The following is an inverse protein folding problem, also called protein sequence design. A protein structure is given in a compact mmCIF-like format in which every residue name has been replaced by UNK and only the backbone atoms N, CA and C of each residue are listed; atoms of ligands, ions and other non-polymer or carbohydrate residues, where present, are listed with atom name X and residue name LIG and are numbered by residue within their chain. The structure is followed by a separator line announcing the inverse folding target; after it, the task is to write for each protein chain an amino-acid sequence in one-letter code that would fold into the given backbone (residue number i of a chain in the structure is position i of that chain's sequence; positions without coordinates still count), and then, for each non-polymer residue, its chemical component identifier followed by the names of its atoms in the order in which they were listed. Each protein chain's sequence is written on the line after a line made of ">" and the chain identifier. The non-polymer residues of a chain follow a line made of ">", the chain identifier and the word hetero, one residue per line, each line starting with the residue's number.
data_IF_730998147753
#
_entry.id   IF_730998147753
#
_cell.length_a   1.000
_cell.length_b   1.000
_cell.length_c   1.000
_cell.angle_alpha   90.00
_cell.angle_beta   90.00
_cell.angle_gamma   90.00
#
_symmetry.space_group_name_H-M   'P 1'
#
loop_
_entity.id
_entity.type
_entity.pdbx_description
1 polymer ?
#
# COMPACT_ATOMS: atom_id res chain seq x y z
N UNK A 1 27.05 22.81 -5.31
CA UNK A 1 25.62 22.58 -5.15
C UNK A 1 25.58 23.43 -4.09
N UNK A 2 24.21 24.11 -4.37
CA UNK A 2 23.51 25.01 -3.07
C UNK A 2 23.19 23.75 -1.99
N UNK A 3 22.78 24.15 -0.70
CA UNK A 3 22.63 23.39 0.05
C UNK A 3 20.87 22.71 -0.26
N UNK A 4 20.10 23.86 -0.46
CA UNK A 4 18.82 23.19 -0.91
C UNK A 4 18.68 22.38 -2.50
N UNK A 5 19.94 22.03 -3.30
CA UNK A 5 19.40 21.55 -4.74
C UNK A 5 19.95 20.19 -3.83
N UNK A 6 21.10 20.15 -3.17
CA UNK A 6 21.20 18.88 -2.50
C UNK A 6 20.18 18.20 -1.92
N UNK A 7 19.34 18.61 -0.92
CA UNK A 7 18.50 18.25 -0.06
C UNK A 7 17.08 17.94 -1.17
N UNK A 8 17.22 18.87 -1.99
CA UNK A 8 15.96 18.38 -3.10
C UNK A 8 16.10 16.38 -3.83
N UNK A 9 17.45 16.59 -3.89
CA UNK A 9 17.98 15.36 -4.29
C UNK A 9 18.45 14.04 -3.18
N UNK A 10 18.29 14.43 -1.99
CA UNK A 10 18.67 13.75 -1.13
C UNK A 10 17.84 13.14 0.36
N UNK A 11 16.83 14.89 -0.07
CA UNK A 11 16.21 14.87 1.39
C UNK A 11 14.79 14.72 1.12
N UNK A 12 14.08 15.02 2.74
CA UNK A 12 12.71 14.51 2.36
C UNK A 12 12.40 15.93 1.60
N UNK A 13 11.57 15.70 1.02
CA UNK A 13 10.53 17.12 0.01
C UNK A 13 9.35 16.89 0.30
N UNK A 14 8.48 17.81 1.17
CA UNK A 14 7.26 18.40 1.57
C UNK A 14 6.28 19.19 0.95
N UNK A 15 5.56 18.76 -0.42
CA UNK A 15 4.66 19.78 -0.70
C UNK A 15 2.99 19.80 -0.05
N UNK A 16 3.57 20.69 1.16
CA UNK A 16 1.97 21.34 1.78
C UNK A 16 0.62 21.65 1.46
N UNK A 17 0.53 22.01 0.02
CA UNK A 17 -0.49 22.32 -0.42
C UNK A 17 -0.77 21.21 -1.04
N UNK A 18 -0.18 20.06 -1.76
CA UNK A 18 -0.23 18.88 -1.68
C UNK A 18 -1.02 17.88 -0.66
N UNK A 19 -0.04 18.37 0.13
CA UNK A 19 -0.23 16.90 1.78
C UNK A 19 0.86 15.89 1.21
N UNK A 20 1.89 16.03 0.20
CA UNK A 20 2.39 14.95 -0.38
C UNK A 20 3.73 15.20 -0.06
N UNK A 21 5.12 13.99 0.32
CA UNK A 21 6.20 14.18 0.70
C UNK A 21 6.83 12.78 -0.19
N UNK A 22 7.96 13.25 -0.14
CA UNK A 22 8.92 12.09 -0.83
C UNK A 22 10.03 11.99 -0.15
N UNK A 23 10.70 10.79 0.19
CA UNK A 23 12.35 10.54 0.48
C UNK A 23 12.84 9.55 -0.62
N UNK A 24 14.12 10.17 -1.21
CA UNK A 24 14.57 9.39 -2.01
C UNK A 24 15.25 8.11 -1.60
N UNK A 25 14.74 6.59 -1.63
CA UNK A 25 15.23 5.80 -0.58
C UNK A 25 15.63 5.38 -1.69
N UNK A 26 17.13 4.55 -1.42
CA UNK A 26 18.33 3.93 -2.41
C UNK A 26 17.34 2.36 -2.97
N UNK A 27 17.79 2.33 -4.18
CA UNK A 27 17.67 0.78 -4.39
C UNK A 27 17.81 -0.12 -3.93
N UNK A 28 18.76 -0.68 -3.03
CA UNK A 28 18.69 -1.52 -2.03
C UNK A 28 17.68 -1.12 -0.91
N UNK A 29 16.90 -2.16 -0.94
CA UNK A 29 15.99 -2.12 0.23
C UNK A 29 16.15 -3.82 0.87
N UNK A 30 16.02 -3.43 2.04
CA UNK A 30 16.18 -4.23 3.51
C UNK A 30 14.90 -5.97 3.08
N UNK A 31 14.49 -6.09 1.73
CA UNK A 31 13.84 -7.14 1.57
C UNK A 31 14.16 -8.55 1.08
N UNK A 32 14.91 -8.88 2.04
CA UNK A 32 15.91 -10.42 2.17
C UNK A 32 14.48 -11.62 3.08
N UNK A 33 15.68 -12.60 3.38
CA UNK A 33 14.54 -14.03 3.94
C UNK A 33 14.55 -13.53 6.00
N UNK A 34 15.46 -12.70 6.01
CA UNK A 34 15.25 -11.97 7.50
C UNK A 34 14.06 -11.17 7.84
N UNK A 35 14.29 -10.78 6.92
CA UNK A 35 12.42 -9.22 6.47
C UNK A 35 11.16 -10.54 6.30
N UNK A 36 11.24 -11.47 5.45
CA UNK A 36 10.21 -11.96 5.08
C UNK A 36 9.58 -12.83 6.69
N UNK A 37 10.84 -13.36 7.32
CA UNK A 37 10.44 -14.23 8.33
C UNK A 37 10.19 -13.79 9.47
N UNK A 38 10.47 -12.15 9.87
CA UNK A 38 9.85 -11.31 10.76
C UNK A 38 8.66 -11.34 10.89
N UNK A 39 8.24 -10.54 9.39
CA UNK A 39 6.94 -10.92 9.47
C UNK A 39 6.07 -12.12 9.58
N UNK A 40 6.35 -12.73 8.99
CA UNK A 40 5.65 -13.96 9.31
C UNK A 40 5.63 -14.46 10.76
N UNK A 41 6.38 -14.09 11.74
CA UNK A 41 6.47 -14.53 13.31
C UNK A 41 5.22 -12.89 14.01
N UNK A 42 5.53 -11.79 13.42
CA UNK A 42 4.71 -10.46 13.85
C UNK A 42 2.86 -11.10 13.19
N UNK A 43 2.72 -11.77 12.22
CA UNK A 43 1.71 -11.89 11.94
C UNK A 43 0.77 -13.35 13.03
N UNK A 44 1.21 -14.48 12.91
CA UNK A 44 1.42 -14.64 14.62
C UNK A 44 0.81 -14.18 15.70
N UNK A 45 1.15 -12.92 15.72
CA UNK A 45 0.84 -12.22 17.47
C UNK A 45 -1.21 -12.07 17.64
N UNK A 46 -1.16 -11.94 18.73
CA UNK A 46 -2.53 -11.57 18.66
C UNK A 46 -3.20 -9.93 17.79
N UNK A 47 -2.11 -9.37 17.70
CA UNK A 47 -2.63 -8.30 16.90
C UNK A 47 -2.10 -8.45 15.55
N UNK A 48 -1.35 -9.21 15.16
CA UNK A 48 -1.15 -9.86 14.02
C UNK A 48 -2.78 -10.34 13.30
N UNK A 49 -3.15 -11.22 13.60
CA UNK A 49 -4.42 -11.66 13.93
C UNK A 49 -6.06 -10.74 13.57
N UNK A 50 -5.53 -9.37 14.40
CA UNK A 50 -6.68 -8.68 14.86
C UNK A 50 -6.41 -7.75 13.59
N UNK A 51 -5.37 -7.43 13.04
CA UNK A 51 -5.11 -6.60 12.10
C UNK A 51 -5.77 -6.84 10.50
N UNK A 52 -4.98 -8.19 10.26
CA UNK A 52 -5.76 -9.10 9.12
C UNK A 52 -6.93 -9.49 9.28
N UNK A 53 -7.53 -9.89 10.77
CA UNK A 53 -8.84 -9.41 10.18
C UNK A 53 -9.65 -8.21 10.03
N UNK A 54 -9.13 -7.38 10.39
CA UNK A 54 -9.97 -5.39 10.17
C UNK A 54 -9.82 -5.58 8.39
N UNK A 55 -8.89 -6.12 7.88
CA UNK A 55 -8.48 -5.70 6.24
C UNK A 55 -9.19 -6.26 5.89
N UNK A 56 -9.45 -7.94 6.34
CA UNK A 56 -10.29 -8.98 5.31
C UNK A 56 -11.70 -8.29 5.81
N UNK A 57 -12.29 -7.75 6.69
CA UNK A 57 -13.89 -6.88 7.33
C UNK A 57 -14.17 -5.35 6.33
N UNK A 58 -12.80 -4.99 6.36
CA UNK A 58 -12.95 -3.50 5.42
C UNK A 58 -13.13 -3.93 4.01
N UNK A 59 -12.30 -4.75 2.97
CA UNK A 59 -12.75 -5.01 1.97
C UNK A 59 -13.74 -6.07 1.87
N UNK A 60 -14.15 -7.20 2.44
CA UNK A 60 -15.53 -7.95 2.95
C UNK A 60 -17.00 -7.05 2.87
N UNK A 61 -16.57 -5.24 3.11
CA UNK A 61 -17.86 -4.68 2.69
C UNK A 61 -18.29 -4.02 1.16
N UNK A 62 -17.17 -3.94 0.82
CA UNK A 62 -16.94 -3.53 -0.85
C UNK A 62 -16.85 -4.32 -2.07
N UNK A 63 -15.69 -5.22 -1.66
CA UNK A 63 -15.59 -6.06 -3.17
C UNK A 63 -15.91 -7.53 -2.04
N UNK A 64 -16.54 -8.74 -2.56
CA UNK A 64 -16.53 -10.07 -2.82
C UNK A 64 -15.66 -10.84 -3.51
N UNK A 65 -14.91 -10.01 -4.60
CA UNK A 65 -14.48 -10.99 -5.82
C UNK A 65 -13.04 -11.12 -5.79
N UNK A 66 -12.46 -11.56 -6.59
CA UNK A 66 -10.53 -11.58 -6.82
C UNK A 66 -10.02 -10.54 -6.26
N UNK A 67 -9.21 -10.71 -5.53
CA UNK A 67 -8.24 -9.65 -4.48
C UNK A 67 -6.48 -10.03 -5.38
N UNK A 68 -5.68 -8.90 -5.66
CA UNK A 68 -4.01 -9.18 -5.89
C UNK A 68 -3.53 -7.96 -4.82
N UNK A 69 -3.13 -8.81 -3.43
CA UNK A 69 -2.50 -8.50 -2.78
C UNK A 69 -1.20 -8.23 -3.09
N UNK A 70 -0.57 -6.63 -3.14
CA UNK A 70 0.93 -5.94 -3.77
C UNK A 70 1.63 -5.33 -2.56
N UNK A 71 2.55 -6.19 -2.21
CA UNK A 71 3.51 -6.01 -0.97
C UNK A 71 3.13 -6.93 -0.06
N UNK A 72 2.93 -8.63 0.46
CA UNK A 72 2.26 -9.48 0.78
C UNK A 72 2.90 -9.35 2.34
N UNK A 73 3.94 -8.74 2.89
CA UNK A 73 4.03 -8.80 4.16
C UNK A 73 4.29 -10.15 4.36
N UNK A 74 3.34 -10.74 5.48
CA UNK A 74 3.63 -12.26 5.62
C UNK A 74 3.01 -12.81 4.76
N UNK A 75 2.22 -12.32 3.65
CA UNK A 75 1.19 -13.58 3.20
C UNK A 75 -0.01 -14.11 3.71
N UNK A 76 0.10 -13.48 5.20
CA UNK A 76 -1.56 -13.90 5.87
C UNK A 76 -2.55 -13.62 5.34
N UNK A 77 -2.82 -12.57 4.56
CA UNK A 77 -3.50 -11.90 4.12
C UNK A 77 -4.43 -12.75 2.83
N UNK A 78 -3.51 -13.34 2.01
CA UNK A 78 -3.49 -14.08 1.09
C UNK A 78 -3.85 -15.75 1.14
N UNK A 79 -3.62 -15.84 2.09
CA UNK A 79 -3.52 -17.14 2.99
C UNK A 79 -5.15 -17.53 3.44
N UNK A 80 -5.90 -16.25 3.85
CA UNK A 80 -6.50 -16.45 5.01
C UNK A 80 -8.26 -15.75 4.10
N UNK A 81 -7.96 -14.87 2.85
CA UNK A 81 -9.11 -14.19 2.49
C UNK A 81 -9.18 -15.42 1.03
N UNK A 82 -10.31 -15.90 0.94
CA UNK A 82 -10.57 -16.14 -0.23
C UNK A 82 -10.31 -15.73 -1.73
N UNK A 83 -9.95 -16.05 -2.50
CA UNK A 83 -9.79 -15.65 -4.12
C UNK A 83 -8.92 -14.55 -3.93
N UNK A 84 -7.85 -14.54 -3.51
CA UNK A 84 -6.75 -13.68 -3.15
C UNK A 84 -5.22 -14.32 -4.20
N UNK A 85 -4.98 -13.45 -4.61
CA UNK A 85 -3.45 -13.56 -4.88
C UNK A 85 -2.63 -12.78 -4.62
N UNK A 86 -0.82 -12.87 -4.39
CA UNK A 86 -0.12 -12.11 -4.24
C UNK A 86 1.04 -11.63 -4.99
N UNK A 87 1.62 -10.68 -5.50
CA UNK A 87 2.48 -9.92 -5.81
C UNK A 87 3.86 -8.87 -4.82
N UNK A 88 4.51 -9.67 -5.34
CA UNK A 88 5.86 -9.05 -3.76
C UNK A 88 6.94 -9.22 -4.57
N UNK A 89 7.95 -8.04 -4.40
CA UNK A 89 9.50 -7.83 -4.61
C UNK A 89 10.09 -8.52 -4.03
N UNK A 90 9.81 -9.12 -2.92
CA UNK A 90 10.87 -9.68 -2.10
C UNK A 90 11.18 -11.18 -2.89
N UNK A 91 12.16 -11.93 -3.04
CA UNK A 91 12.43 -13.26 -3.61
C UNK A 91 11.56 -14.25 -2.57
N UNK A 92 11.48 -14.14 -0.98
CA UNK A 92 10.91 -14.83 -0.63
C UNK A 92 9.99 -15.49 -0.41
N UNK A 93 8.85 -13.77 -0.30
CA UNK A 93 7.32 -13.59 -1.07
C UNK A 93 7.34 -14.54 -1.73
N UNK A 94 7.42 -14.07 -3.13
CA UNK A 94 7.63 -14.86 -4.38
C UNK A 94 7.47 -16.01 -4.45
N UNK A 95 8.59 -16.56 -3.83
CA UNK A 95 8.64 -17.87 -3.76
C UNK A 95 7.71 -18.57 -2.94
N UNK A 96 7.27 -18.19 -1.89
CA UNK A 96 6.38 -18.57 -1.21
C UNK A 96 4.90 -18.53 -1.58
N UNK A 97 4.64 -17.38 -2.54
CA UNK A 97 3.51 -17.45 -3.63
C UNK A 97 3.32 -18.63 -4.28
N UNK A 98 4.62 -18.73 -5.34
CA UNK A 98 4.81 -19.63 -6.10
C UNK A 98 4.41 -21.02 -5.93
N UNK A 99 5.01 -21.58 -4.91
CA UNK A 99 4.67 -22.67 -3.85
C UNK A 99 3.34 -23.14 -3.18
N UNK A 100 2.82 -21.75 -3.12
CA UNK A 100 1.48 -21.89 -2.79
C UNK A 100 -0.04 -22.04 -4.19
N UNK A 101 0.93 -21.43 -5.40
CA UNK A 101 -0.22 -21.83 -6.63
C UNK A 101 -0.69 -20.13 -6.46
N UNK A 102 -0.39 -18.89 -5.92
CA UNK A 102 -1.08 -17.89 -5.79
C UNK A 102 -0.55 -16.42 -5.95
N UNK A 103 1.06 -17.31 -6.65
CA UNK A 103 1.75 -15.69 -7.39
C UNK A 103 1.10 -14.74 -8.49
N UNK A 104 1.10 -13.79 -8.66
CA UNK A 104 0.50 -13.41 -9.86
C UNK A 104 1.29 -11.94 -9.78
N UNK A 105 1.51 -11.14 -11.54
CA UNK A 105 2.17 -10.77 -11.55
C UNK A 105 1.79 -8.94 -11.75
N UNK A 106 1.83 -8.02 -10.82
CA UNK A 106 0.96 -6.96 -11.12
C UNK A 106 0.76 -6.06 -12.36
N UNK A 107 2.18 -6.16 -13.52
CA UNK A 107 2.48 -5.45 -14.26
C UNK A 107 2.38 -6.00 -15.40
N UNK A 108 2.05 -7.72 -15.20
CA UNK A 108 1.47 -8.46 -16.58
C UNK A 108 0.47 -8.22 -17.08
N UNK A 109 -0.26 -7.61 -18.14
CA UNK A 109 -1.38 -7.70 -18.76
C UNK A 109 -2.07 -9.04 -18.81
N UNK A 110 -1.62 -10.02 -18.49
CA UNK A 110 -2.22 -11.26 -19.48
C UNK A 110 -2.05 -12.29 -17.41
N UNK A 111 -2.19 -11.67 -16.65
CA UNK A 111 -2.27 -13.05 -15.57
C UNK A 111 -3.00 -12.27 -14.49
N UNK A 112 -3.98 -13.16 -14.11
CA UNK A 112 -4.16 -14.62 -13.99
C UNK A 112 -5.46 -14.89 -15.01
N UNK A 113 -6.02 -13.68 -15.26
CA UNK A 113 -7.63 -13.77 -16.10
C UNK A 113 -7.74 -11.73 -16.91
N UNK A 114 -6.27 -11.43 -16.94
CA UNK A 114 -6.13 -9.95 -17.20
C UNK A 114 -7.21 -8.76 -16.48
N UNK A 115 -8.30 -9.58 -15.51
CA UNK A 115 -9.07 -8.73 -14.96
C UNK A 115 -8.50 -8.52 -13.39
N UNK A 116 -7.71 -7.32 -13.04
CA UNK A 116 -7.92 -7.16 -11.49
C UNK A 116 -8.71 -6.61 -10.68
N UNK A 117 -9.88 -6.79 -10.84
CA UNK A 117 -10.97 -5.91 -10.12
C UNK A 117 -10.82 -5.31 -8.54
N UNK A 118 -9.87 -5.67 -8.02
CA UNK A 118 -9.17 -4.78 -6.74
C UNK A 118 -7.92 -5.37 -6.27
N UNK A 119 -7.21 -4.17 -5.82
CA UNK A 119 -5.89 -4.38 -4.94
C UNK A 119 -5.91 -4.42 -3.74
N UNK A 120 -5.13 -4.97 -3.01
CA UNK A 120 -4.30 -4.17 -1.75
C UNK A 120 -3.07 -3.57 -1.34
N UNK A 121 -3.01 -2.81 -0.55
CA UNK A 121 -1.86 -2.43 -0.53
C UNK A 121 -1.59 -1.92 0.87
N UNK A 122 -1.39 -3.34 1.46
CA UNK A 122 -1.59 -2.92 3.35
C UNK A 122 0.07 -2.68 3.79
N UNK A 123 -0.06 -1.13 4.13
CA UNK A 123 1.64 -0.71 4.86
C UNK A 123 2.81 -0.84 3.26
N UNK A 124 2.53 -0.93 2.06
CA UNK A 124 2.97 -1.22 0.87
C UNK A 124 3.09 -0.13 -0.20
N UNK A 125 1.81 0.81 -0.24
CA UNK A 125 1.96 1.86 -1.45
C UNK A 125 3.13 2.51 -1.16
N UNK A 126 3.63 3.30 0.40
CA UNK A 126 4.93 4.00 0.27
C UNK A 126 5.75 3.91 0.35
N UNK A 127 6.12 2.53 -0.47
CA UNK A 127 7.33 1.68 -0.63
C UNK A 127 7.51 1.57 -2.07
N UNK A 128 6.30 1.69 -3.32
CA UNK A 128 6.49 1.76 -4.56
C UNK A 128 6.88 2.44 -5.06
N UNK A 129 8.20 2.51 -5.87
CA UNK A 129 8.88 3.28 -6.53
C UNK A 129 7.90 4.31 -8.07
N UNK A 130 6.95 3.98 -8.20
CA UNK A 130 6.03 4.54 -9.09
C UNK A 130 4.71 3.81 -8.72
N UNK A 131 4.01 4.48 -7.51
CA UNK A 131 2.48 3.96 -7.36
C UNK A 131 1.61 4.26 -8.07
N UNK A 132 1.60 5.39 -8.68
CA UNK A 132 0.56 5.45 -9.96
C UNK A 132 0.16 4.98 -11.24
N UNK A 133 1.63 3.82 -11.63
CA UNK A 133 1.57 2.60 -12.23
C UNK A 133 0.83 1.11 -11.56
N UNK A 134 1.32 0.48 -10.24
CA UNK A 134 0.59 -0.30 -9.60
C UNK A 134 -0.91 -0.05 -9.59
N UNK A 135 -1.42 1.09 -8.79
CA UNK A 135 -2.99 1.88 -9.10
C UNK A 135 -3.76 1.53 -10.20
N UNK A 136 -3.27 1.97 -11.16
CA UNK A 136 -3.58 2.25 -12.11
C UNK A 136 -4.29 0.42 -12.74
N UNK A 137 -3.55 -0.66 -12.41
CA UNK A 137 -3.98 -1.82 -13.12
C UNK A 137 -5.45 -2.14 -11.82
N UNK A 138 -5.76 -1.62 -10.89
CA UNK A 138 -6.97 -2.34 -10.38
C UNK A 138 -8.10 -1.84 -11.66
N UNK A 139 -9.05 -2.76 -11.10
CA UNK A 139 -10.15 -2.30 -12.26
C UNK A 139 -10.88 -1.53 -11.78
N UNK A 140 -11.55 -1.74 -10.29
CA UNK A 140 -12.71 -1.28 -9.34
C UNK A 140 -12.43 -0.57 -8.19
N UNK A 141 -11.59 -1.34 -7.41
CA UNK A 141 -11.01 -1.36 -5.92
C UNK A 141 -9.66 -1.22 -5.57
N UNK A 142 -9.35 -0.06 -4.22
CA UNK A 142 -8.04 -0.13 -4.42
C UNK A 142 -8.32 0.15 -2.78
N UNK A 143 -7.58 -0.80 -1.74
CA UNK A 143 -8.02 -0.84 -0.57
C UNK A 143 -6.37 -0.49 -0.30
N UNK A 144 -6.02 0.47 0.88
CA UNK A 144 -5.01 0.80 1.05
C UNK A 144 -4.94 0.52 3.01
N UNK A 145 -3.89 0.34 3.82
CA UNK A 145 -3.11 1.07 4.94
C UNK A 145 -2.06 1.75 5.04
N UNK A 146 -1.96 2.82 5.70
CA UNK A 146 -0.46 3.70 6.12
C UNK A 146 -0.10 4.35 6.65
N UNK A 147 0.81 5.22 7.05
CA UNK A 147 1.05 5.80 7.76
C UNK A 147 0.82 7.20 7.61
N UNK A 148 -0.25 7.81 8.18
CA UNK A 148 -0.51 9.76 7.86
C UNK A 148 -0.20 10.39 8.67
N UNK A 149 0.31 11.40 8.23
CA UNK A 149 1.10 12.78 8.51
C UNK A 149 0.31 13.93 8.75
N UNK A 150 0.58 14.76 9.47
CA UNK A 150 -0.24 16.04 9.72
C UNK A 150 0.86 16.94 9.08
N UNK A 151 2.34 16.73 9.41
CA UNK A 151 2.89 17.54 8.02
C UNK A 151 4.40 17.07 8.07
N UNK A 152 5.08 18.22 7.61
CA UNK A 152 7.37 17.51 7.36
C UNK A 152 7.20 17.74 8.86
N UNK A 153 6.78 18.06 9.79
CA UNK A 153 7.79 17.94 11.44
C UNK A 153 7.06 16.85 12.12
N UNK A 154 5.88 16.13 12.03
CA UNK A 154 5.51 14.85 12.00
C UNK A 154 5.98 13.80 11.77
N UNK A 155 6.16 14.10 10.13
CA UNK A 155 7.04 13.20 9.70
C UNK A 155 8.54 13.00 10.02
N UNK A 156 8.94 13.86 10.56
CA UNK A 156 10.46 14.19 11.32
C UNK A 156 10.65 13.78 12.50
N UNK A 157 9.93 13.32 13.36
CA UNK A 157 9.60 13.06 14.56
C UNK A 157 8.72 11.57 14.90
N UNK A 158 8.26 10.96 13.48
CA UNK A 158 7.73 9.39 13.69
C UNK A 158 8.15 8.27 13.85
N UNK A 159 8.48 7.47 13.86
CA UNK A 159 8.78 6.35 14.16
C UNK A 159 8.81 5.86 12.53
N UNK A 160 7.55 6.26 11.57
CA UNK A 160 7.51 5.78 10.42
C UNK A 160 8.29 6.48 9.17
N UNK A 161 9.10 7.50 10.22
CA UNK A 161 10.28 8.02 8.82
C UNK A 161 11.07 7.09 8.88
N UNK A 162 10.74 6.19 7.78
CA UNK A 162 11.69 5.09 7.43
C UNK A 162 12.51 5.37 6.08
N UNK A 163 13.90 5.58 6.47
CA UNK A 163 14.69 6.24 5.29
C UNK A 163 15.54 5.53 4.35
N UNK A 164 15.01 3.70 5.02
CA UNK A 164 15.72 2.62 4.14
C UNK A 164 14.35 1.96 3.16
N UNK A 165 12.95 2.61 3.38
CA UNK A 165 12.22 1.76 3.35
C UNK A 165 11.07 2.78 2.22
N UNK A 166 10.58 3.39 3.74
CA UNK A 166 9.48 4.92 2.85
C UNK A 166 9.89 5.67 2.23
N UNK A 167 8.94 5.70 0.61
CA UNK A 167 9.41 6.80 -0.41
C UNK A 167 8.16 8.05 -0.19
N UNK A 168 7.19 7.71 0.40
CA UNK A 168 6.09 8.43 -0.03
C UNK A 168 5.69 8.93 1.65
N UNK A 169 4.75 9.69 1.56
CA UNK A 169 4.43 10.06 2.85
C UNK A 169 3.25 11.25 2.68
N UNK A 170 1.91 10.76 3.37
CA UNK A 170 0.68 11.45 2.93
C UNK A 170 0.16 12.04 4.22
N UNK A 171 -0.84 12.83 4.27
CA UNK A 171 -1.82 13.32 5.01
C UNK A 171 -3.26 12.49 4.42
N UNK A 172 -4.06 12.75 5.44
CA UNK A 172 -5.11 11.92 4.76
C UNK A 172 -5.97 12.73 3.71
N UNK A 173 -6.03 14.33 3.74
CA UNK A 173 -6.10 15.03 2.91
C UNK A 173 -5.45 14.59 1.07
N UNK A 174 -4.41 14.35 1.69
CA UNK A 174 -2.88 14.16 0.30
C UNK A 174 -3.88 13.18 0.03
N UNK A 175 -3.70 11.87 0.35
CA UNK A 175 -3.31 10.28 -0.32
C UNK A 175 -5.26 10.88 -0.94
N UNK A 176 -6.23 11.14 -0.60
CA UNK A 176 -7.55 10.85 -0.86
C UNK A 176 -7.41 11.91 -2.17
N UNK A 177 -6.55 12.89 -2.23
CA UNK A 177 -6.21 13.72 -2.94
C UNK A 177 -5.78 12.90 -4.75
N UNK A 178 -5.05 12.21 -3.89
CA UNK A 178 -3.75 11.65 -5.15
C UNK A 178 -4.31 10.55 -5.16
N UNK A 179 -5.40 9.84 -5.14
CA UNK A 179 -6.53 8.82 -5.30
C UNK A 179 -7.45 9.22 -6.44
N UNK A 180 -7.98 10.68 -5.64
CA UNK A 180 -8.71 11.53 -6.95
C UNK A 180 -8.40 11.60 -8.43
N UNK A 181 -6.99 12.19 -8.32
CA UNK A 181 -6.22 12.47 -9.51
C UNK A 181 -5.19 11.08 -10.62
N UNK A 182 -6.12 9.59 -9.57
CA UNK A 182 -5.90 8.39 -10.41
C UNK A 182 -7.33 7.91 -10.79
N UNK A 183 -8.25 8.78 -10.72
CA UNK A 183 -10.02 8.51 -11.11
C UNK A 183 -10.72 7.63 -10.17
N UNK A 184 -9.87 7.90 -8.61
CA UNK A 184 -10.72 6.52 -7.20
C UNK A 184 -11.21 7.70 -6.33
N UNK A 185 -12.59 7.32 -5.74
CA UNK A 185 -12.58 8.34 -5.11
C UNK A 185 -13.03 7.86 -3.81
N UNK A 186 -12.87 8.08 -2.53
CA UNK A 186 -12.86 7.57 -1.43
C UNK A 186 -13.87 6.81 -0.34
N UNK A 187 -14.45 5.55 -0.62
CA UNK A 187 -15.69 5.52 -0.67
C UNK A 187 -15.84 5.09 1.51
N UNK A 188 -14.60 4.72 2.16
CA UNK A 188 -14.24 4.26 3.29
C UNK A 188 -13.15 5.12 3.27
N UNK A 189 -12.94 5.33 4.82
CA UNK A 189 -12.31 5.80 5.79
C UNK A 189 -12.31 5.21 7.58
N UNK A 190 -11.08 4.73 8.19
CA UNK A 190 -10.80 4.22 9.39
C UNK A 190 -9.78 4.37 10.02
N UNK A 191 -9.42 4.40 11.17
CA UNK A 191 -8.37 4.20 12.07
C UNK A 191 -8.17 2.89 12.76
N UNK A 192 -8.99 2.24 12.03
CA UNK A 192 -9.37 0.47 13.54
C UNK A 192 -7.42 0.50 13.76
N UNK A 193 -6.70 -0.33 12.33
CA UNK A 193 -5.35 -0.16 13.02
C UNK A 193 -4.56 0.37 14.01
N UNK A 194 -4.76 1.50 13.67
CA UNK A 194 -4.23 2.44 14.98
C UNK A 194 -4.82 2.24 16.62
N UNK A 195 -6.02 1.77 16.45
CA UNK A 195 -7.36 1.77 17.68
C UNK A 195 -6.66 0.13 18.43
N UNK A 196 -6.11 -0.55 17.23
CA UNK A 196 -5.48 -1.88 17.71
C UNK A 196 -4.38 -1.38 18.46
N UNK A 197 -3.50 -0.72 17.70
CA UNK A 197 -2.17 -0.08 18.17
C UNK A 197 -0.99 0.09 17.26
N UNK A 198 -1.60 0.07 16.19
CA UNK A 198 -0.30 0.66 15.15
C UNK A 198 -0.78 2.26 15.01
N UNK A 199 -0.26 2.97 16.32
CA UNK A 199 -0.14 3.99 16.00
C UNK A 199 0.09 5.00 14.46
N UNK A 200 -0.47 6.22 13.99
CA UNK A 200 -0.68 6.88 13.27
C UNK A 200 -0.95 6.31 11.99
N UNK A 201 -1.80 4.99 11.90
CA UNK A 201 -2.02 4.08 10.57
C UNK A 201 -3.29 4.60 10.25
N UNK A 202 -3.81 4.81 9.11
CA UNK A 202 -4.85 5.10 8.57
C UNK A 202 -5.20 4.20 7.45
N UNK A 203 -6.73 3.33 6.98
CA UNK A 203 -7.29 2.52 6.20
C UNK A 203 -7.84 3.17 5.43
N UNK A 204 -8.36 2.58 4.23
CA UNK A 204 -9.18 3.36 3.46
C UNK A 204 -9.54 1.96 1.93
N UNK A 205 -10.84 2.39 1.68
CA UNK A 205 -11.15 1.64 0.23
C UNK A 205 -11.74 2.93 -0.54
N UNK A 206 -11.05 3.07 -1.98
CA UNK A 206 -11.03 3.86 -2.95
C UNK A 206 -11.93 3.23 -4.02
N UNK A 207 -12.62 3.72 -4.93
CA UNK A 207 -13.41 2.70 -5.93
C UNK A 207 -13.56 3.91 -7.07
N UNK A 208 -13.12 3.44 -8.25
CA UNK A 208 -12.79 3.91 -9.20
C UNK A 208 -14.32 4.65 -9.98
N UNK A 209 -13.85 5.39 -10.22
CA UNK A 209 -15.18 6.47 -11.06
C UNK A 209 -15.29 6.38 -12.42
N UNK A 210 -16.00 5.52 -12.52
CA UNK A 210 -16.56 5.05 -14.01
C UNK A 210 -16.22 6.28 -15.02
N UNK A 211 -15.50 6.61 -15.91
CA UNK A 211 -15.78 7.52 -16.99
C UNK A 211 -17.16 7.59 -17.37
N UNK A 212 -17.73 8.79 -16.79
CA UNK A 212 -18.61 9.39 -17.54
C UNK A 212 -18.34 9.16 -18.95
N UNK A 213 -19.08 8.57 -19.95
CA UNK A 213 -18.81 8.64 -21.14
C UNK A 213 -19.42 9.92 -21.84
N UNK A 214 -18.66 11.07 -22.14
CA UNK A 214 -18.95 11.95 -23.13
C UNK A 214 -19.61 11.63 -24.06
N UNK A 215 -21.00 11.73 -23.42
CA UNK A 215 -21.58 11.52 -24.57
C UNK A 215 -22.94 12.78 -24.79
N UNK A 216 -22.21 13.71 -24.95
CA UNK A 216 -23.17 15.01 -25.42
C UNK A 216 -22.93 15.73 -26.30
#
# INVERSE_FOLDING_TARGET
>A
MTLFSHEMQNGLVWLPELGIGRFPVPPERPYDASYFAKYRQMAQTNLGIQLNTARIQLVARHHQGKVLDVGIGSGQFVETRPDTWGYDVNPEGIAWLKAGGRWANLYDPCFPDCDLPALTFWDSLEHIDEPEAAVARAGQWVFVSLPVFKNAEHILTSRHYRKDEHIWYFTDEGIRRWFDAQGFVCAEHNTIESMLGRDGISSYAFRRVGNASENA
#
